data_IF_201444895445
#
_entry.id   IF_201444895445
#
_cell.length_a   1.000
_cell.length_b   1.000
_cell.length_c   1.000
_cell.angle_alpha   90.00
_cell.angle_beta   90.00
_cell.angle_gamma   90.00
#
_symmetry.space_group_name_H-M   'P 1'
#
loop_
_entity.id
_entity.type
_entity.pdbx_description
1 polymer ?
#
# COMPACT_ATOMS: atom_id res chain seq x y z
N UNK A 1 -9.40 -31.63 -5.67
CA UNK A 1 -10.36 -30.41 -4.79
C UNK A 1 -9.14 -29.02 -5.43
N UNK A 2 -9.97 -28.13 -6.05
CA UNK A 2 -9.12 -27.05 -6.59
C UNK A 2 -9.07 -26.25 -4.94
N UNK A 3 -7.87 -26.33 -4.61
CA UNK A 3 -7.56 -25.34 -3.29
C UNK A 3 -8.06 -24.43 -3.52
N UNK A 4 -9.37 -24.24 -2.11
CA UNK A 4 -10.12 -22.35 -1.89
C UNK A 4 -8.94 -21.67 -2.15
N UNK A 5 -8.96 -20.74 -3.56
CA UNK A 5 -7.57 -19.52 -3.77
C UNK A 5 -8.11 -18.46 -2.10
N UNK A 6 -7.02 -18.30 -1.93
CA UNK A 6 -7.12 -17.35 -0.13
C UNK A 6 -6.11 -16.29 -0.71
N UNK A 7 -6.69 -15.30 0.03
CA UNK A 7 -5.82 -13.98 -0.68
C UNK A 7 -5.52 -13.07 0.80
N UNK A 8 -4.36 -12.69 1.32
CA UNK A 8 -4.40 -11.45 2.03
C UNK A 8 -4.62 -10.03 1.85
N UNK A 9 -4.77 -9.46 1.74
CA UNK A 9 -4.75 -7.60 2.00
C UNK A 9 -4.25 -7.14 2.41
N UNK A 10 -3.30 -6.40 2.43
CA UNK A 10 -2.17 -5.03 2.89
C UNK A 10 -3.23 -4.30 3.27
N UNK A 11 -3.94 -3.86 4.70
CA UNK A 11 -5.07 -3.25 4.63
C UNK A 11 -4.81 -2.36 6.23
N UNK A 12 -4.44 -1.23 5.74
CA UNK A 12 -4.48 0.38 6.12
C UNK A 12 -5.93 1.08 7.20
N UNK A 13 -6.83 -0.06 6.43
CA UNK A 13 -8.14 0.76 6.77
C UNK A 13 -8.47 2.09 5.87
N UNK A 14 -7.64 2.68 5.69
CA UNK A 14 -7.15 3.87 4.45
C UNK A 14 -7.86 3.47 2.93
N UNK A 15 -8.39 4.32 2.08
CA UNK A 15 -9.57 4.47 1.17
C UNK A 15 -8.82 3.25 0.13
N UNK A 16 -7.40 3.46 -0.43
CA UNK A 16 -6.98 2.44 -1.21
C UNK A 16 -7.38 0.92 -0.62
N UNK A 17 -6.75 0.48 0.27
CA UNK A 17 -6.84 -0.80 0.72
C UNK A 17 -8.25 -1.35 0.99
N UNK A 18 -9.11 -0.49 1.19
CA UNK A 18 -10.29 -0.78 1.84
C UNK A 18 -11.43 -1.04 0.12
N UNK A 19 -11.21 -0.18 -0.71
CA UNK A 19 -11.70 -0.09 -1.83
C UNK A 19 -11.28 -1.64 -2.46
N UNK A 20 -10.15 -2.00 -2.65
CA UNK A 20 -9.40 -3.00 -2.79
C UNK A 20 -10.06 -4.18 -1.86
N UNK A 21 -10.22 -4.43 -0.51
CA UNK A 21 -10.88 -5.22 0.29
C UNK A 21 -12.54 -5.75 -0.32
N UNK A 22 -13.20 -4.34 -0.62
CA UNK A 22 -14.83 -4.01 -1.28
C UNK A 22 -14.89 -4.88 -2.23
N UNK A 23 -13.98 -4.25 -3.20
CA UNK A 23 -14.32 -4.74 -4.37
C UNK A 23 -13.90 -6.24 -4.61
N UNK A 24 -12.86 -7.07 -4.05
CA UNK A 24 -12.12 -8.19 -3.85
C UNK A 24 -13.47 -9.40 -3.68
N UNK A 25 -14.20 -8.57 -2.68
CA UNK A 25 -14.96 -9.55 -1.45
C UNK A 25 -16.29 -9.83 -2.40
N UNK A 26 -16.88 -8.91 -4.10
CA UNK A 26 -17.99 -9.34 -4.80
C UNK A 26 -17.31 -10.19 -5.73
N UNK A 27 -16.39 -10.42 -6.14
CA UNK A 27 -15.67 -11.68 -6.98
C UNK A 27 -16.15 -12.75 -6.50
N UNK A 28 -16.74 -13.92 -7.41
CA UNK A 28 -17.38 -14.91 -7.40
C UNK A 28 -16.59 -16.30 -5.61
N UNK A 29 -15.14 -15.99 -6.74
CA UNK A 29 -13.81 -16.58 -5.87
C UNK A 29 -13.80 -16.09 -4.49
N UNK A 30 -14.29 -14.84 -3.87
CA UNK A 30 -14.09 -14.42 -2.46
C UNK A 30 -15.55 -13.92 -1.86
N UNK A 31 -16.55 -14.36 -2.32
CA UNK A 31 -18.19 -13.86 -2.05
C UNK A 31 -18.01 -13.94 -0.92
N UNK A 32 -19.31 -12.82 -0.90
CA UNK A 32 -19.07 -12.34 0.84
C UNK A 32 -17.51 -12.47 2.03
N UNK A 33 -16.33 -12.50 1.62
CA UNK A 33 -15.35 -12.41 2.30
C UNK A 33 -14.43 -13.72 2.25
N UNK A 34 -15.22 -14.97 1.83
CA UNK A 34 -14.72 -16.36 1.90
C UNK A 34 -13.07 -16.21 1.37
N UNK A 35 -12.32 -17.07 1.97
CA UNK A 35 -10.66 -17.28 1.31
C UNK A 35 -10.21 -15.51 1.58
N UNK A 36 -10.23 -14.57 2.08
CA UNK A 36 -10.00 -13.41 2.33
C UNK A 36 -9.59 -13.18 3.94
N UNK A 37 -8.32 -12.63 4.14
CA UNK A 37 -7.93 -12.20 5.27
C UNK A 37 -7.26 -10.59 4.94
N UNK A 38 -8.07 -9.55 6.06
CA UNK A 38 -7.17 -8.28 6.24
C UNK A 38 -6.06 -7.95 7.05
N UNK A 39 -5.05 -8.20 6.43
CA UNK A 39 -3.93 -7.70 7.29
C UNK A 39 -2.76 -6.52 7.96
N UNK A 40 -3.41 -6.34 8.99
CA UNK A 40 -2.11 -5.60 9.97
C UNK A 40 -1.34 -5.69 10.18
N UNK A 41 -0.50 -4.47 10.56
CA UNK A 41 0.71 -4.35 11.30
C UNK A 41 0.93 -3.30 12.42
N UNK A 42 1.52 -3.42 13.89
CA UNK A 42 1.81 -1.71 14.46
C UNK A 42 2.14 -2.33 15.20
N UNK A 43 2.87 -0.96 16.36
CA UNK A 43 2.91 -1.10 17.60
C UNK A 43 1.76 -1.31 18.44
N UNK A 44 1.71 -1.74 19.90
CA UNK A 44 1.26 -1.95 20.43
C UNK A 44 0.34 -0.08 20.99
N UNK A 45 -1.17 -0.08 20.67
CA UNK A 45 -1.67 1.16 21.00
C UNK A 45 -1.79 2.12 19.27
N UNK A 46 -1.00 1.43 18.49
CA UNK A 46 -0.85 2.31 17.28
C UNK A 46 -1.86 2.81 16.39
N UNK A 47 -2.17 4.07 15.97
CA UNK A 47 -3.36 4.46 15.57
C UNK A 47 -3.48 3.95 14.12
N UNK A 48 -2.63 2.82 13.64
CA UNK A 48 -2.90 2.10 11.73
C UNK A 48 -3.77 0.67 12.41
N UNK A 49 -3.33 -0.05 13.83
CA UNK A 49 -4.21 -0.85 14.69
C UNK A 49 -5.60 -0.48 14.68
N UNK A 50 -6.05 0.91 15.07
CA UNK A 50 -7.27 0.67 15.98
C UNK A 50 -8.18 1.22 14.39
N UNK A 51 -7.67 2.23 14.20
CA UNK A 51 -8.17 2.03 12.35
C UNK A 51 -8.34 1.12 11.48
N UNK A 52 -7.69 0.31 11.09
CA UNK A 52 -7.40 -0.86 10.48
C UNK A 52 -8.54 -1.62 10.84
N UNK A 53 -9.05 -2.00 12.74
CA UNK A 53 -10.20 -2.77 13.06
C UNK A 53 -11.34 -2.33 12.68
N UNK A 54 -11.43 -0.88 12.91
CA UNK A 54 -12.96 0.26 12.72
C UNK A 54 -13.15 -0.18 11.27
N UNK A 55 -12.09 0.32 10.52
CA UNK A 55 -12.59 -0.54 8.65
C UNK A 55 -12.83 -1.90 8.70
N UNK A 56 -12.00 -2.48 9.19
CA UNK A 56 -12.60 -4.10 9.39
C UNK A 56 -13.67 -3.86 9.47
N UNK A 57 -14.13 -3.75 10.27
CA UNK A 57 -15.78 -4.17 11.18
C UNK A 57 -16.77 -3.39 10.01
N UNK A 58 -16.61 -2.17 9.61
CA UNK A 58 -17.13 -1.32 8.15
C UNK A 58 -17.33 -2.09 7.47
N UNK A 59 -16.64 -2.98 7.06
CA UNK A 59 -16.92 -4.08 5.90
C UNK A 59 -17.07 -5.72 6.07
N UNK A 60 -17.50 -5.69 7.57
CA UNK A 60 -17.46 -7.63 7.81
C UNK A 60 -16.74 -8.10 7.11
N UNK A 61 -15.15 -7.77 7.15
CA UNK A 61 -14.21 -8.63 6.99
C UNK A 61 -13.58 -9.57 7.98
N UNK A 62 -13.04 -10.56 7.62
CA UNK A 62 -11.71 -11.21 8.93
C UNK A 62 -11.00 -10.30 8.84
N UNK A 63 -10.25 -9.65 10.05
CA UNK A 63 -9.15 -9.37 10.33
C UNK A 63 -8.06 -9.76 11.00
N UNK A 64 -7.23 -9.54 10.65
CA UNK A 64 -5.81 -10.04 11.50
C UNK A 64 -4.64 -9.12 11.63
N UNK A 65 -4.71 -8.50 12.64
CA UNK A 65 -3.98 -7.47 13.27
C UNK A 65 -2.51 -8.20 14.14
N UNK A 66 -1.41 -7.94 13.81
CA UNK A 66 -0.14 -8.33 14.16
C UNK A 66 0.52 -7.24 14.96
N UNK A 67 0.78 -7.42 16.43
CA UNK A 67 1.48 -6.19 17.15
C UNK A 67 3.01 -6.80 16.51
N UNK A 68 3.77 -5.45 16.55
CA UNK A 68 5.41 -5.41 16.30
C UNK A 68 5.82 -4.86 17.48
N UNK A 69 7.26 -5.36 17.90
CA UNK A 69 8.17 -4.58 19.03
C UNK A 69 8.94 -3.66 18.50
N UNK A 70 9.92 -2.92 18.68
CA UNK A 70 10.40 -2.45 18.55
C UNK A 70 11.83 -3.00 18.01
N UNK A 71 12.07 -3.96 18.06
CA UNK A 71 13.14 -5.22 18.29
C UNK A 71 13.13 -5.99 16.74
N UNK A 72 11.60 -5.83 16.07
CA UNK A 72 11.06 -6.46 15.22
C UNK A 72 11.18 -5.89 14.33
N UNK A 73 10.84 -4.19 14.35
CA UNK A 73 11.02 -3.21 13.56
C UNK A 73 12.30 -3.04 12.83
N UNK A 74 13.54 -2.75 14.10
CA UNK A 74 14.53 -2.95 13.78
C UNK A 74 15.42 -3.99 13.24
N UNK A 75 15.05 -5.74 13.35
CA UNK A 75 15.40 -6.77 12.69
C UNK A 75 15.09 -6.33 11.06
N UNK A 76 13.82 -5.98 11.06
CA UNK A 76 13.09 -6.18 9.73
C UNK A 76 13.92 -5.03 9.01
N UNK A 77 14.66 -3.92 9.44
CA UNK A 77 15.01 -2.70 8.84
C UNK A 77 16.56 -3.07 8.46
N UNK A 78 17.16 -3.83 9.08
CA UNK A 78 18.55 -4.47 8.34
C UNK A 78 18.32 -5.74 7.66
N UNK A 79 17.11 -6.59 7.55
CA UNK A 79 16.82 -7.52 6.54
C UNK A 79 16.58 -7.12 5.24
N UNK A 80 15.57 -5.72 5.33
CA UNK A 80 15.46 -4.88 3.76
C UNK A 80 16.92 -4.11 3.74
N UNK A 81 17.59 -3.62 4.00
CA UNK A 81 19.20 -3.49 3.97
C UNK A 81 19.83 -4.01 3.59
N UNK A 82 19.81 -5.60 3.92
CA UNK A 82 21.00 -7.04 3.36
C UNK A 82 19.87 -7.40 2.53
N UNK A 83 18.49 -7.48 1.70
CA UNK A 83 18.06 -7.54 0.56
C UNK A 83 18.43 -6.84 -0.65
N UNK A 84 18.54 -5.65 -0.60
CA UNK A 84 18.81 -4.47 -1.37
C UNK A 84 20.52 -4.44 -1.56
N UNK A 85 20.89 -4.87 -0.58
CA UNK A 85 22.59 -4.54 -0.57
C UNK A 85 22.79 -5.97 -1.80
N UNK A 86 22.41 -7.15 -1.51
CA UNK A 86 22.57 -8.58 -1.94
C UNK A 86 22.64 -8.35 -3.71
N UNK A 87 21.96 -7.52 -4.43
CA UNK A 87 21.65 -7.17 -5.41
C UNK A 87 22.42 -6.47 -5.95
N UNK A 88 23.54 -5.28 -5.45
CA UNK A 88 24.30 -4.81 -6.03
C UNK A 88 26.13 -5.71 -6.62
N UNK A 89 25.98 -6.54 -5.86
CA UNK A 89 26.44 -8.07 -5.96
C UNK A 89 26.61 -8.47 -7.78
N UNK A 90 25.28 -8.41 -8.41
CA UNK A 90 25.32 -9.18 -10.01
C UNK A 90 25.78 -7.71 -10.96
N UNK A 91 25.99 -6.76 -10.68
CA UNK A 91 27.20 -6.33 -11.60
C UNK A 91 25.41 -5.06 -12.29
N UNK A 92 24.72 -5.30 -11.94
CA UNK A 92 23.47 -4.29 -12.86
C UNK A 92 23.74 -2.49 -11.25
N UNK A 93 23.32 -1.65 -11.75
CA UNK A 93 23.04 -0.07 -11.61
C UNK A 93 22.11 -0.51 -10.57
N UNK A 94 22.24 -0.54 -9.03
CA UNK A 94 21.28 -0.58 -8.34
C UNK A 94 21.47 0.47 -7.91
N UNK A 95 20.16 1.40 -7.06
CA UNK A 95 20.44 2.31 -6.18
C UNK A 95 20.47 2.03 -4.98
N UNK A 96 21.58 3.21 -4.31
CA UNK A 96 21.72 2.51 -2.92
C UNK A 96 20.57 2.04 -1.68
N UNK A 97 21.76 1.51 -0.94
CA UNK A 97 20.88 1.18 -0.21
C UNK A 97 19.26 1.87 0.53
N UNK A 98 17.91 1.84 0.83
CA UNK A 98 17.26 2.76 1.36
C UNK A 98 17.71 3.31 2.62
N UNK A 99 17.98 4.55 2.63
CA UNK A 99 17.63 5.46 3.69
C UNK A 99 16.60 6.31 4.22
N UNK A 100 16.40 6.79 5.67
CA UNK A 100 15.22 7.45 5.86
C UNK A 100 14.16 6.79 5.47
N UNK A 101 13.20 7.41 4.77
CA UNK A 101 11.48 7.91 4.68
C UNK A 101 11.39 6.22 3.69
N UNK A 102 12.57 6.41 2.77
CA UNK A 102 12.20 4.94 2.19
C UNK A 102 12.62 3.56 2.94
N UNK A 103 13.23 3.56 3.79
CA UNK A 103 13.78 2.29 4.48
C UNK A 103 12.40 2.05 5.57
N UNK A 104 12.05 3.10 5.98
CA UNK A 104 10.51 2.59 7.00
C UNK A 104 9.69 2.05 6.43
N UNK A 105 9.55 3.09 5.04
CA UNK A 105 8.05 2.45 3.97
C UNK A 105 8.52 0.76 3.60
N UNK A 106 9.67 0.31 3.34
CA UNK A 106 9.98 -0.61 3.13
C UNK A 106 9.89 -1.64 4.08
N UNK A 107 10.80 -1.14 5.59
CA UNK A 107 10.48 -2.22 6.81
C UNK A 107 9.17 -2.11 7.28
N UNK A 108 8.08 -1.61 6.85
CA UNK A 108 6.78 -1.76 7.29
C UNK A 108 6.09 -2.33 6.30
N UNK A 109 6.34 -2.78 4.94
CA UNK A 109 6.03 -3.33 4.38
C UNK A 109 6.44 -4.90 4.40
N UNK A 110 7.58 -4.89 4.90
CA UNK A 110 8.32 -6.55 5.30
C UNK A 110 7.42 -6.80 5.82
N UNK A 111 7.44 -6.54 7.33
CA UNK A 111 6.49 -6.75 8.58
C UNK A 111 5.07 -6.71 8.05
N UNK A 112 4.50 -6.47 7.32
CA UNK A 112 3.55 -6.49 6.75
C UNK A 112 3.15 -7.90 5.81
N UNK A 113 4.01 -7.75 5.36
CA UNK A 113 4.12 -9.06 4.39
C UNK A 113 4.48 -10.70 5.27
N UNK A 114 5.32 -10.44 6.28
CA UNK A 114 5.69 -11.73 7.09
C UNK A 114 4.01 -12.08 8.00
N UNK A 115 3.46 -10.90 8.36
CA UNK A 115 1.85 -10.86 9.02
C UNK A 115 0.95 -11.82 8.68
N UNK A 116 1.24 -11.59 6.81
CA UNK A 116 0.12 -12.48 6.11
C UNK A 116 -0.02 -13.65 6.29
N UNK A 117 -0.91 -14.10 6.37
CA UNK A 117 -1.20 -15.32 6.57
C UNK A 117 -0.98 -15.79 5.51
N UNK A 118 -1.18 -15.58 4.01
CA UNK A 118 -1.23 -16.46 3.14
C UNK A 118 -0.33 -15.72 1.98
N UNK A 119 0.15 -16.78 1.00
CA UNK A 119 1.46 -16.32 -0.54
C UNK A 119 0.65 -14.88 -1.18
N UNK A 120 -0.63 -15.34 -1.51
CA UNK A 120 -1.09 -14.29 -2.01
C UNK A 120 -1.47 -13.02 -1.61
N UNK A 121 -0.96 -11.81 -1.78
CA UNK A 121 -1.15 -10.82 -1.04
C UNK A 121 -0.96 -9.82 -1.97
N UNK A 122 -2.61 -8.92 -1.41
CA UNK A 122 -2.35 -7.70 -2.22
C UNK A 122 -2.63 -6.52 -1.54
N UNK A 123 -1.75 -5.24 -2.43
CA UNK A 123 -1.51 -3.90 -1.70
C UNK A 123 -2.44 -2.99 -2.71
N UNK A 124 -2.24 -2.03 -1.58
CA UNK A 124 -2.62 -0.34 -2.25
C UNK A 124 -1.76 0.42 -2.78
N UNK A 125 -0.72 -0.05 -3.37
CA UNK A 125 0.73 0.68 -4.14
C UNK A 125 0.09 1.32 -5.56
N UNK A 126 1.01 2.30 -5.75
CA UNK A 126 0.70 3.31 -6.99
C UNK A 126 -1.34 3.90 -6.71
N UNK A 127 -1.91 3.61 -5.70
CA UNK A 127 -2.99 5.00 -5.71
C UNK A 127 -2.90 6.39 -5.58
N UNK A 128 -1.53 6.34 -4.71
CA UNK A 128 -1.12 7.80 -4.53
C UNK A 128 -0.46 8.36 -5.28
N UNK A 129 0.17 7.25 -6.22
CA UNK A 129 0.79 8.24 -8.14
C UNK A 129 -0.38 8.46 -8.63
N UNK A 130 -1.21 7.40 -8.87
CA UNK A 130 -2.11 7.53 -9.72
C UNK A 130 -3.38 8.31 -9.59
N UNK A 131 -3.37 8.49 -8.50
CA UNK A 131 -4.90 9.58 -8.43
C UNK A 131 -4.55 10.80 -7.41
N UNK A 132 -3.15 11.09 -7.52
CA UNK A 132 -2.67 12.56 -7.15
C UNK A 132 -2.86 12.56 -5.52
N UNK A 133 -2.62 10.92 -4.63
CA UNK A 133 -3.07 11.08 -3.33
C UNK A 133 -2.08 11.59 -2.32
N UNK A 134 -0.80 12.47 -3.03
CA UNK A 134 0.20 13.18 -2.16
C UNK A 134 -0.28 14.46 -1.78
N UNK A 135 0.27 15.32 -0.71
CA UNK A 135 -0.27 16.16 -0.27
C UNK A 135 0.49 17.29 -1.17
N UNK A 136 1.80 17.03 -1.62
CA UNK A 136 2.90 17.86 -2.35
C UNK A 136 1.99 18.11 -4.23
N UNK A 137 1.05 17.28 -4.29
CA UNK A 137 0.22 17.55 -5.23
C UNK A 137 -0.91 18.88 -5.74
N UNK A 138 -0.99 18.92 -4.07
CA UNK A 138 -2.27 19.99 -4.30
C UNK A 138 -1.80 21.34 -4.71
N UNK A 139 -0.48 21.90 -4.56
CA UNK A 139 -0.55 23.28 -4.42
C UNK A 139 0.05 23.22 -6.85
N UNK A 140 0.11 22.19 -7.11
CA UNK A 140 0.63 22.22 -8.42
C UNK A 140 -0.25 21.99 -9.40
N UNK A 141 -0.20 22.77 -10.53
CA UNK A 141 -0.68 23.44 -11.81
C UNK A 141 -0.05 22.65 -13.10
N UNK A 142 -0.81 22.39 -14.13
CA UNK A 142 -0.62 22.54 -15.43
C UNK A 142 1.17 21.83 -15.52
N UNK A 143 1.92 21.75 -16.53
CA UNK A 143 3.18 21.60 -16.52
C UNK A 143 3.92 21.33 -15.05
N UNK A 144 3.52 21.87 -14.41
CA UNK A 144 4.51 21.63 -12.98
C UNK A 144 3.67 20.18 -12.37
N UNK A 145 2.61 19.88 -12.31
CA UNK A 145 1.61 19.12 -12.18
C UNK A 145 2.05 17.85 -12.83
N UNK A 146 2.28 17.46 -14.43
CA UNK A 146 2.27 16.73 -15.35
C UNK A 146 3.80 16.23 -14.66
N UNK A 147 4.38 17.15 -14.48
CA UNK A 147 6.77 16.73 -14.28
C UNK A 147 6.39 16.20 -13.30
N UNK A 148 5.71 16.44 -12.16
CA UNK A 148 6.08 16.08 -10.59
C UNK A 148 5.47 14.57 -10.82
N UNK A 149 4.38 14.48 -11.47
CA UNK A 149 3.09 13.20 -11.38
C UNK A 149 4.08 12.11 -11.99
N UNK A 150 4.96 12.72 -13.28
CA UNK A 150 5.72 11.73 -14.27
C UNK A 150 7.12 11.17 -13.57
N UNK A 151 7.72 12.02 -12.64
CA UNK A 151 8.79 12.17 -11.36
C UNK A 151 7.96 10.79 -10.65
N UNK A 152 7.40 11.26 -9.85
CA UNK A 152 6.69 10.47 -8.53
C UNK A 152 6.57 9.08 -9.87
N UNK A 153 5.69 8.63 -10.45
CA UNK A 153 5.47 7.49 -11.01
C UNK A 153 6.74 6.87 -11.80
N UNK A 154 7.38 7.56 -12.20
CA UNK A 154 9.20 6.77 -12.74
C UNK A 154 9.71 6.16 -11.46
N UNK A 155 9.78 6.88 -10.16
CA UNK A 155 10.03 6.58 -8.95
C UNK A 155 9.42 5.06 -8.40
N UNK A 156 8.06 5.52 -8.58
CA UNK A 156 7.79 4.08 -8.30
C UNK A 156 7.83 2.77 -8.86
N UNK A 157 7.98 2.83 -10.40
CA UNK A 157 8.05 1.73 -11.46
C UNK A 157 9.45 0.83 -11.41
N UNK A 158 10.46 2.31 -11.36
CA UNK A 158 12.01 1.97 -11.54
C UNK A 158 12.29 1.56 -10.14
N UNK A 159 11.84 2.47 -9.18
CA UNK A 159 12.95 1.94 -7.80
C UNK A 159 11.82 1.24 -6.67
N UNK A 160 10.34 1.70 -6.47
CA UNK A 160 10.26 1.27 -4.81
C UNK A 160 9.17 0.04 -5.58
N UNK A 161 8.39 0.06 -6.02
CA UNK A 161 7.89 -1.35 -6.84
C UNK A 161 8.55 -2.74 -7.02
N UNK A 162 9.97 -2.70 -7.76
CA UNK A 162 11.15 -3.81 -8.13
C UNK A 162 11.34 -3.66 -6.15
N UNK A 163 12.04 -2.82 -5.66
CA UNK A 163 12.27 -2.73 -4.09
C UNK A 163 11.06 -3.67 -3.49
N UNK A 164 9.73 -3.08 -2.99
CA UNK A 164 8.89 -3.72 -2.76
C UNK A 164 8.74 -5.74 -3.54
N UNK A 165 9.30 -5.59 -4.62
CA UNK A 165 8.64 -7.09 -5.13
C UNK A 165 10.03 -7.73 -4.91
N UNK A 166 11.20 -7.31 -4.35
CA UNK A 166 12.27 -8.28 -3.77
C UNK A 166 12.02 -8.71 -2.68
N UNK A 167 11.59 -7.92 -2.05
CA UNK A 167 10.75 -7.98 -0.17
C UNK A 167 9.93 -9.18 -0.63
N UNK A 168 9.00 -9.13 -1.34
CA UNK A 168 7.76 -10.02 -1.53
C UNK A 168 8.61 -11.36 -2.03
N UNK A 169 9.32 -11.75 -2.73
CA UNK A 169 10.14 -12.74 -3.57
C UNK A 169 11.11 -13.08 -2.07
N UNK A 170 11.67 -12.38 -1.66
CA UNK A 170 12.50 -13.39 0.01
C UNK A 170 11.82 -13.52 0.91
N UNK A 171 10.00 -13.21 1.24
CA UNK A 171 9.46 -13.84 1.71
C UNK A 171 8.72 -15.13 1.09
N UNK A 172 9.00 -15.71 -0.04
CA UNK A 172 8.17 -16.10 -1.11
C UNK A 172 6.51 -16.08 -1.10
N UNK A 173 6.33 -14.52 -0.87
CA UNK A 173 4.96 -13.57 -1.10
C UNK A 173 4.98 -13.73 -2.44
N UNK A 174 3.73 -13.49 -3.46
CA UNK A 174 3.29 -13.14 -4.08
C UNK A 174 2.32 -12.14 -3.42
N UNK A 175 3.05 -11.25 -4.24
CA UNK A 175 2.58 -9.50 -4.29
C UNK A 175 1.80 -9.35 -5.55
N UNK A 176 0.89 -8.31 -5.21
CA UNK A 176 0.06 -7.84 -6.50
C UNK A 176 0.08 -6.24 -5.95
N UNK A 177 0.10 -5.70 -7.12
CA UNK A 177 -1.19 -4.28 -6.97
C UNK A 177 -1.59 -3.56 -8.01
N UNK A 178 -3.07 -4.43 -7.27
CA UNK A 178 -3.98 -3.85 -8.54
C UNK A 178 -4.29 -2.49 -9.57
N UNK A 179 -3.26 -1.22 -8.49
CA UNK A 179 -3.69 -0.13 -8.92
C UNK A 179 -2.32 -0.20 -10.78
N UNK A 180 -1.19 -0.77 -10.46
CA UNK A 180 -0.22 -0.77 -10.77
C UNK A 180 -0.61 -1.65 -12.36
N UNK A 181 -1.93 -2.43 -12.36
CA UNK A 181 -2.01 -3.03 -13.75
C UNK A 181 -2.01 -2.10 -14.87
N UNK A 182 -1.59 -2.51 -15.98
CA UNK A 182 -1.21 -1.97 -17.36
C UNK A 182 -2.86 -1.10 -17.51
N UNK A 183 -3.53 -2.05 -18.22
CA UNK A 183 -4.66 -1.39 -18.56
C UNK A 183 -5.23 -0.33 -17.65
N UNK A 184 -5.24 -0.50 -16.55
CA UNK A 184 -5.65 0.18 -15.42
C UNK A 184 -5.22 2.04 -15.51
N UNK A 185 -3.24 1.60 -15.61
CA UNK A 185 -2.74 2.96 -16.12
C UNK A 185 -3.08 3.59 -16.73
N UNK A 186 -3.26 2.74 -18.33
CA UNK A 186 -3.66 3.21 -19.62
C UNK A 186 -4.21 3.81 -19.68
N UNK A 187 -5.71 3.32 -19.14
CA UNK A 187 -6.73 4.19 -19.07
C UNK A 187 -7.06 5.50 -18.29
N UNK A 188 -6.43 5.31 -17.30
CA UNK A 188 -6.57 6.29 -16.28
C UNK A 188 -5.21 7.74 -17.34
N UNK A 189 -4.29 7.12 -18.29
CA UNK A 189 -3.85 8.31 -18.81
C UNK A 189 -4.43 9.16 -20.13
N UNK A 190 -5.63 8.34 -19.95
CA UNK A 190 -6.65 9.46 -21.39
C UNK A 190 -7.49 10.02 -20.27
N UNK A 191 -6.96 10.27 -19.28
CA UNK A 191 -7.57 11.63 -18.17
C UNK A 191 -6.74 12.43 -18.15
N UNK A 192 -7.42 14.07 -18.17
CA UNK A 192 -6.43 14.78 -17.36
C UNK A 192 -5.61 14.47 -15.78
N UNK A 193 -4.81 15.26 -16.00
CA UNK A 193 -4.44 14.78 -14.41
C UNK A 193 -5.14 15.61 -13.39
N UNK A 194 -5.68 16.83 -13.80
CA UNK A 194 -6.19 17.66 -13.11
C UNK A 194 -7.93 17.18 -12.76
N UNK A 195 -8.43 16.53 -13.70
CA UNK A 195 -9.64 15.94 -13.15
C UNK A 195 -9.35 14.71 -11.97
N UNK A 196 -8.23 14.28 -12.18
CA UNK A 196 -8.36 13.23 -10.61
C UNK A 196 -8.46 13.72 -9.04
N UNK A 197 -8.17 15.32 -9.51
CA UNK A 197 -8.51 15.90 -7.98
C UNK A 197 -9.73 16.32 -7.76
N UNK A 198 -10.92 15.84 -8.41
CA UNK A 198 -12.46 16.14 -8.39
C UNK A 198 -12.36 16.81 -6.84
N UNK A 199 -12.92 18.02 -6.79
CA UNK A 199 -13.61 18.62 -5.60
C UNK A 199 -12.21 19.31 -4.61
N UNK A 200 -10.71 19.60 -5.24
CA UNK A 200 -9.57 20.00 -4.77
C UNK A 200 -8.97 18.91 -3.94
N UNK A 201 -9.37 17.90 -3.40
CA UNK A 201 -8.69 16.81 -2.22
C UNK A 201 -8.12 15.70 -3.28
N UNK A 202 -7.29 15.39 -2.29
CA UNK A 202 -6.53 13.96 -2.86
C UNK A 202 -7.63 13.26 -3.24
N UNK A 203 -7.00 12.01 -4.08
CA UNK A 203 -8.09 11.41 -4.74
C UNK A 203 -9.23 11.42 -5.29
N UNK A 204 -9.57 12.83 -5.05
CA UNK A 204 -11.10 13.09 -5.39
C UNK A 204 -11.77 11.96 -6.36
N UNK A 205 -11.54 11.61 -7.59
CA UNK A 205 -12.03 10.87 -8.50
C UNK A 205 -11.95 9.75 -7.73
N UNK A 206 -10.70 8.96 -7.54
CA UNK A 206 -10.77 7.51 -6.56
C UNK A 206 -12.02 7.70 -5.62
N UNK A 207 -11.98 8.82 -4.99
CA UNK A 207 -13.58 8.79 -3.80
C UNK A 207 -14.60 8.94 -4.36
N UNK A 208 -15.10 9.42 -5.46
CA UNK A 208 -15.97 8.97 -5.64
C UNK A 208 -16.29 7.72 -6.99
N UNK A 209 -15.84 7.31 -7.46
CA UNK A 209 -15.41 6.33 -7.77
C UNK A 209 -15.54 4.99 -6.70
N UNK A 210 -14.85 5.37 -5.84
CA UNK A 210 -15.19 4.60 -3.98
C UNK A 210 -16.80 4.23 -3.78
N UNK A 211 -16.90 5.33 -3.79
CA UNK A 211 -18.72 5.82 -3.57
C UNK A 211 -19.63 5.32 -4.39
N UNK A 212 -18.90 5.42 -5.70
CA UNK A 212 -20.17 4.92 -6.43
C UNK A 212 -20.12 3.40 -7.16
N UNK A 213 -19.25 2.82 -6.41
CA UNK A 213 -19.00 1.29 -6.21
C UNK A 213 -19.88 0.64 -4.79
N UNK A 214 -20.14 1.31 -4.16
CA UNK A 214 -21.06 1.14 -2.74
C UNK A 214 -19.94 1.05 -1.52
N UNK A 215 -18.57 1.74 -1.71
CA UNK A 215 -17.87 1.60 -0.47
C UNK A 215 -18.46 2.81 0.76
N UNK A 216 -18.64 2.54 1.49
CA UNK A 216 -18.70 3.49 2.87
C UNK A 216 -18.54 4.24 3.10
N UNK A 217 -19.30 5.85 2.98
CA UNK A 217 -18.86 6.52 2.88
C UNK A 217 -18.27 7.09 3.90
N UNK A 218 -17.74 6.98 4.82
CA UNK A 218 -16.62 6.85 6.01
C UNK A 218 -15.32 6.58 5.55
N UNK A 219 -15.45 5.24 4.90
CA UNK A 219 -13.94 4.87 4.05
C UNK A 219 -13.66 5.54 3.01
N UNK A 220 -14.60 5.74 2.44
CA UNK A 220 -14.72 6.78 0.91
C UNK A 220 -13.75 7.81 1.15
N UNK A 221 -14.09 8.92 2.47
CA UNK A 221 -13.51 10.09 3.10
C UNK A 221 -12.57 10.18 3.91
N UNK A 222 -12.54 9.27 4.25
CA UNK A 222 -11.21 8.84 5.38
C UNK A 222 -9.45 9.06 4.43
N UNK A 223 -9.37 10.41 5.79
CA UNK A 223 -8.03 11.07 5.88
C UNK A 223 -6.60 9.84 5.89
N UNK A 224 -5.76 9.83 5.33
CA UNK A 224 -4.47 8.81 5.45
C UNK A 224 -3.70 9.18 6.16
N UNK A 225 -3.13 8.88 6.93
CA UNK A 225 -1.54 8.64 7.60
C UNK A 225 -0.67 7.73 6.93
N UNK A 226 0.88 8.38 6.32
CA UNK A 226 1.24 7.24 5.64
C UNK A 226 2.14 6.06 6.67
N UNK A 227 1.89 5.00 6.13
CA UNK A 227 1.93 3.98 7.16
C UNK A 227 3.31 3.66 7.80
N UNK A 228 4.13 4.34 7.73
CA UNK A 228 5.43 4.63 8.70
C UNK A 228 5.02 5.30 10.09
N UNK A 229 4.10 6.33 10.18
CA UNK A 229 3.27 7.13 10.87
C UNK A 229 2.34 6.80 11.94
N UNK A 230 1.72 5.72 11.29
CA UNK A 230 0.68 5.79 11.49
C UNK A 230 0.81 4.39 12.32
N UNK A 231 1.49 3.37 12.07
CA UNK A 231 2.17 2.04 12.79
C UNK A 231 3.23 2.15 13.80
N UNK A 232 3.80 3.71 13.72
CA UNK A 232 4.76 3.84 14.62
C UNK A 232 6.41 3.63 14.56
N UNK A 233 6.54 2.76 13.29
CA UNK A 233 8.10 2.67 12.57
C UNK A 233 8.59 3.57 12.69
N UNK A 234 8.44 4.61 11.67
CA UNK A 234 9.21 6.24 12.51
C UNK A 234 9.58 6.32 14.02
N UNK A 235 9.00 6.07 14.85
CA UNK A 235 9.19 6.24 16.45
C UNK A 235 10.38 5.18 16.28
N UNK A 236 10.37 4.39 16.13
CA UNK A 236 11.59 3.54 16.37
C UNK A 236 13.17 3.52 15.47
N UNK A 237 12.71 3.67 14.55
CA UNK A 237 13.97 4.35 13.54
C UNK A 237 14.29 5.57 13.15
N UNK A 238 13.74 6.39 13.40
CA UNK A 238 14.12 7.82 13.99
C UNK A 238 15.40 8.30 14.96
N UNK A 239 14.83 7.40 15.86
CA UNK A 239 15.66 7.26 17.15
C UNK A 239 16.85 6.30 17.53
N UNK A 240 17.22 6.14 16.56
CA UNK A 240 18.46 4.38 16.70
C UNK A 240 19.52 5.29 15.76
#
# INVERSE_FOLDING_TARGET
MAGASSVSVLFSGGLDSALLAHLLRKLPAFEGGRGMELATIGLAGSADLAQAASAAEALGLKFNARTITPEQVRAAARSVEETERSQTAHGQLVPPPPQGMRLEVLTGLRLALEGAPTTRVLCGQGADELFLGYAHFLPLRGERLERRYREDLSQLQGTDWPATQRIAAALAKDLRAPYLDPELVQKLSTFPLESRRRGGVPKGLLREVAASLGLPTELAQRRKKALQYGSGIHSVLSRA
#
